data_IF_072949983248
#
_entry.id   IF_072949983248
#
_cell.length_a   1.000
_cell.length_b   1.000
_cell.length_c   1.000
_cell.angle_alpha   90.00
_cell.angle_beta   90.00
_cell.angle_gamma   90.00
#
_symmetry.space_group_name_H-M   'P 1'
#
loop_
_entity.id
_entity.type
_entity.pdbx_description
1 polymer ?
#
# COMPACT_ATOMS: atom_id res chain seq x y z
N UNK A 1 6.89 0.08 26.96
CA UNK A 1 5.33 -0.15 27.27
C UNK A 1 4.67 -1.17 26.16
N UNK A 2 3.57 -1.81 27.01
CA UNK A 2 3.00 -2.82 26.07
C UNK A 2 1.71 -2.09 25.61
N UNK A 3 1.02 -2.35 24.21
CA UNK A 3 -0.26 -1.97 23.74
C UNK A 3 -1.48 -2.11 25.07
N UNK A 4 -1.12 -3.42 25.64
CA UNK A 4 -2.34 -3.59 26.65
C UNK A 4 -2.14 -2.09 27.70
N UNK A 5 -0.66 -1.82 28.55
CA UNK A 5 -0.76 -0.98 29.16
C UNK A 5 -0.74 0.42 29.04
N UNK A 6 -0.46 0.48 27.65
CA UNK A 6 -0.80 1.58 26.49
C UNK A 6 -2.73 2.05 26.47
N UNK A 7 -3.29 0.95 26.42
CA UNK A 7 -4.32 1.09 26.59
C UNK A 7 -5.13 1.66 28.29
N UNK A 8 -4.56 0.81 28.75
CA UNK A 8 -4.77 1.09 30.08
C UNK A 8 -4.92 2.41 31.04
N UNK A 9 -3.36 2.91 30.64
CA UNK A 9 -3.23 4.42 30.65
C UNK A 9 -4.13 5.20 30.20
N UNK A 10 -4.15 4.79 28.97
CA UNK A 10 -5.15 5.91 28.01
C UNK A 10 -6.82 5.73 28.74
N UNK A 11 -7.49 4.80 29.09
CA UNK A 11 -8.85 5.11 29.31
C UNK A 11 -8.24 5.57 30.87
N UNK A 12 -7.41 5.03 32.31
CA UNK A 12 -7.22 5.79 33.37
C UNK A 12 -7.46 6.87 33.44
N UNK A 13 -6.49 7.82 32.39
CA UNK A 13 -6.01 8.84 32.53
C UNK A 13 -7.44 10.05 31.53
N UNK A 14 -7.48 9.31 30.45
CA UNK A 14 -8.20 10.53 29.66
C UNK A 14 -9.89 10.16 29.82
N UNK A 15 -10.32 11.21 30.14
CA UNK A 15 -11.95 10.80 29.88
C UNK A 15 -12.50 11.39 29.12
N UNK A 16 -12.59 10.80 27.55
CA UNK A 16 -13.16 11.57 26.50
C UNK A 16 -14.73 11.96 26.50
N UNK A 17 -15.25 12.15 27.44
CA UNK A 17 -16.87 12.63 27.75
C UNK A 17 -16.31 14.35 28.14
N UNK A 18 -15.37 14.29 28.79
CA UNK A 18 -14.75 15.61 29.88
C UNK A 18 -14.97 16.14 28.61
N UNK A 19 -13.58 15.86 28.18
CA UNK A 19 -13.03 16.39 26.62
C UNK A 19 -13.88 16.91 25.29
N UNK A 20 -14.69 16.11 25.43
CA UNK A 20 -16.13 16.08 24.76
C UNK A 20 -15.56 15.63 22.83
N UNK A 21 -14.58 14.25 23.22
CA UNK A 21 -14.08 13.87 21.99
C UNK A 21 -14.89 12.70 22.00
N UNK A 22 -15.17 12.39 20.87
CA UNK A 22 -16.00 10.99 20.09
C UNK A 22 -14.66 10.01 19.64
N UNK A 23 -14.74 9.11 20.51
CA UNK A 23 -14.22 7.93 20.56
C UNK A 23 -15.08 6.70 19.70
N UNK A 24 -14.57 6.28 18.60
CA UNK A 24 -15.51 5.10 17.99
C UNK A 24 -14.90 3.27 18.32
N UNK A 25 -13.56 3.49 18.62
CA UNK A 25 -12.75 2.32 19.28
C UNK A 25 -11.50 2.66 19.41
N UNK A 26 -10.84 1.55 19.84
CA UNK A 26 -9.67 1.30 19.97
C UNK A 26 -9.03 0.09 19.74
N UNK A 27 -7.75 0.06 19.15
CA UNK A 27 -7.45 -0.77 18.14
C UNK A 27 -5.84 -1.39 18.74
N UNK A 28 -5.65 -2.47 19.42
CA UNK A 28 -4.23 -2.77 19.81
C UNK A 28 -3.73 -3.39 18.54
N UNK A 29 -2.22 -2.48 18.16
CA UNK A 29 -1.28 -3.36 17.33
C UNK A 29 0.12 -3.56 18.24
N UNK A 30 1.01 -4.33 17.44
CA UNK A 30 1.96 -4.76 18.22
C UNK A 30 3.16 -3.66 18.38
N UNK A 31 2.66 -2.40 17.33
CA UNK A 31 3.73 -1.14 17.65
C UNK A 31 2.86 -0.03 18.52
N UNK A 32 1.98 -0.23 19.22
CA UNK A 32 0.92 0.83 19.95
C UNK A 32 -0.42 0.27 20.12
N UNK A 33 -1.33 1.34 20.23
CA UNK A 33 -2.64 1.32 19.98
C UNK A 33 -3.23 2.81 19.07
N UNK A 34 -4.36 2.37 18.24
CA UNK A 34 -4.67 3.34 17.15
C UNK A 34 -6.55 3.42 17.92
N UNK A 35 -6.73 5.00 18.09
CA UNK A 35 -7.40 5.48 18.23
C UNK A 35 -8.48 5.48 17.49
N UNK A 36 -9.46 4.97 16.94
CA UNK A 36 -10.24 5.74 15.61
C UNK A 36 -11.49 6.78 16.16
N UNK A 37 -10.71 8.25 15.92
CA UNK A 37 -12.12 9.31 16.40
C UNK A 37 -12.60 9.37 15.45
N UNK A 38 -14.30 10.16 16.21
CA UNK A 38 -15.16 10.60 14.42
C UNK A 38 -14.79 11.76 14.03
N UNK A 39 -13.98 12.48 14.13
CA UNK A 39 -13.91 13.67 13.62
C UNK A 39 -11.96 13.41 13.76
N UNK A 40 -11.68 14.96 12.34
CA UNK A 40 -10.23 15.10 12.36
C UNK A 40 -9.83 15.87 13.80
N UNK A 41 -10.82 17.00 13.96
CA UNK A 41 -10.63 17.59 15.43
C UNK A 41 -10.52 17.16 16.53
N UNK A 42 -11.15 16.10 16.75
CA UNK A 42 -10.94 15.05 17.96
C UNK A 42 -9.90 14.17 18.32
N UNK A 43 -9.23 14.17 16.60
CA UNK A 43 -8.15 13.21 17.05
C UNK A 43 -6.63 14.25 17.35
N UNK A 44 -6.90 15.16 16.81
CA UNK A 44 -5.86 16.85 17.22
C UNK A 44 -5.80 17.40 18.65
N UNK A 45 -7.49 17.49 19.45
CA UNK A 45 -7.53 17.39 20.60
C UNK A 45 -6.77 16.39 21.52
N UNK A 46 -7.56 15.31 20.96
CA UNK A 46 -7.06 13.74 21.89
C UNK A 46 -5.47 13.59 21.53
N UNK A 47 -4.66 14.17 20.63
CA UNK A 47 -3.05 14.09 20.23
C UNK A 47 -2.39 14.93 21.79
N UNK A 48 -3.30 16.52 21.88
CA UNK A 48 -2.80 17.28 22.31
C UNK A 48 -2.61 16.92 23.81
N UNK A 49 -4.39 16.61 24.30
CA UNK A 49 -3.95 16.31 25.63
C UNK A 49 -2.95 15.12 26.27
N UNK A 50 -2.73 13.97 25.04
CA UNK A 50 -1.95 13.12 25.19
C UNK A 50 0.01 13.80 25.46
N UNK A 51 -0.63 14.50 24.71
CA UNK A 51 1.14 15.47 24.80
C UNK A 51 0.75 16.15 26.22
N UNK A 52 -0.35 16.77 26.93
CA UNK A 52 -0.01 17.76 27.88
C UNK A 52 -0.16 16.79 29.47
N UNK A 53 -1.08 15.45 29.39
CA UNK A 53 -0.82 14.60 30.46
C UNK A 53 0.03 13.75 30.15
N UNK A 54 0.67 13.34 29.12
CA UNK A 54 1.60 11.95 29.04
C UNK A 54 2.67 12.20 28.14
N UNK A 55 3.04 13.64 27.61
CA UNK A 55 4.22 13.32 26.93
C UNK A 55 5.43 12.74 27.53
N UNK A 56 6.06 12.71 28.41
CA UNK A 56 6.91 11.96 28.96
C UNK A 56 6.31 10.21 28.28
N UNK A 57 5.68 9.82 28.57
CA UNK A 57 5.69 8.38 28.66
C UNK A 57 4.74 7.86 26.96
N UNK A 58 3.81 8.49 26.02
CA UNK A 58 3.22 8.33 25.69
C UNK A 58 3.41 9.64 24.26
N UNK A 59 3.39 9.01 22.62
CA UNK A 59 3.40 9.86 22.12
C UNK A 59 2.16 9.66 21.02
N UNK A 60 1.09 11.12 21.06
CA UNK A 60 0.13 10.54 20.38
C UNK A 60 0.62 11.48 18.55
N UNK A 61 0.15 10.84 17.78
CA UNK A 61 0.64 10.93 16.66
C UNK A 61 -0.79 10.51 15.64
N UNK A 62 -1.23 11.49 14.68
CA UNK A 62 -1.94 11.26 13.70
C UNK A 62 -1.61 9.94 12.60
N UNK A 63 -2.19 8.80 12.05
CA UNK A 63 -1.91 7.85 11.78
C UNK A 63 -1.95 8.35 10.24
N UNK A 64 -1.16 8.88 9.37
CA UNK A 64 -1.13 9.08 8.06
C UNK A 64 -1.30 8.05 7.23
N UNK A 65 -2.32 7.78 6.25
CA UNK A 65 -2.35 6.62 4.75
C UNK A 65 -1.33 6.91 4.22
N UNK A 66 -1.09 5.57 3.75
CA UNK A 66 -0.32 5.26 2.63
C UNK A 66 -0.07 6.50 1.75
N UNK A 67 1.10 6.72 1.30
CA UNK A 67 1.83 7.89 -0.02
C UNK A 67 0.96 6.92 -1.23
N UNK A 68 0.06 7.42 -2.26
CA UNK A 68 -0.50 7.32 -3.55
C UNK A 68 0.80 6.83 -4.54
N UNK A 69 0.89 5.58 -5.45
CA UNK A 69 1.82 5.47 -6.07
C UNK A 69 1.11 6.10 -7.95
N UNK A 70 2.34 5.95 -8.35
CA UNK A 70 1.62 6.23 -10.10
C UNK A 70 2.29 5.51 -10.98
N UNK A 71 2.24 5.68 -12.26
CA UNK A 71 2.37 4.24 -13.27
C UNK A 71 2.90 5.40 -14.19
N UNK A 72 4.14 5.78 -14.93
CA UNK A 72 4.32 6.39 -16.35
C UNK A 72 4.11 5.17 -17.05
N UNK A 73 3.38 5.33 -18.00
CA UNK A 73 3.44 3.68 -18.63
C UNK A 73 4.31 4.29 -20.29
N UNK A 74 4.90 3.27 -20.79
CA UNK A 74 5.92 2.94 -21.62
C UNK A 74 6.70 3.87 -21.94
N UNK A 75 8.15 4.15 -20.79
CA UNK A 75 9.27 4.61 -20.84
C UNK A 75 10.15 3.72 -21.37
N UNK A 76 10.77 4.23 -21.95
CA UNK A 76 12.20 3.50 -22.77
C UNK A 76 13.09 2.68 -22.15
N UNK A 77 13.21 1.39 -21.40
CA UNK A 77 14.02 0.51 -20.76
C UNK A 77 15.64 1.34 -20.30
N UNK A 78 16.40 1.27 -21.38
CA UNK A 78 17.44 2.01 -21.55
C UNK A 78 17.50 3.84 -20.76
N UNK A 79 16.67 4.29 -20.61
CA UNK A 79 16.24 5.84 -20.18
C UNK A 79 17.17 5.13 -18.52
N UNK A 80 18.18 6.17 -18.42
CA UNK A 80 18.46 6.11 -16.86
C UNK A 80 17.78 7.19 -15.49
N UNK A 81 17.53 6.48 -14.80
CA UNK A 81 16.34 7.08 -13.87
C UNK A 81 16.91 8.11 -13.45
N UNK A 82 17.70 8.80 -13.23
CA UNK A 82 18.25 10.49 -12.93
C UNK A 82 18.10 11.28 -14.11
N UNK A 83 18.19 10.96 -15.33
CA UNK A 83 18.29 11.39 -16.69
C UNK A 83 16.39 11.62 -16.72
N UNK A 84 15.58 10.37 -16.59
CA UNK A 84 14.43 10.37 -16.60
C UNK A 84 13.90 11.44 -15.54
N UNK A 85 14.28 11.76 -14.53
CA UNK A 85 13.59 12.27 -13.34
C UNK A 85 13.90 13.77 -13.46
N UNK A 86 15.22 14.43 -14.28
CA UNK A 86 15.40 15.32 -14.41
C UNK A 86 14.34 15.99 -15.74
N UNK A 87 13.86 15.06 -17.00
CA UNK A 87 13.09 15.40 -18.08
C UNK A 87 11.92 15.65 -17.41
N UNK A 88 11.37 14.65 -16.55
CA UNK A 88 10.11 14.75 -16.29
C UNK A 88 10.03 15.97 -15.41
N UNK A 89 10.98 16.58 -14.44
CA UNK A 89 10.81 18.47 -13.50
C UNK A 89 11.04 18.78 -14.93
N UNK A 90 11.74 19.26 -15.25
CA UNK A 90 12.36 20.14 -16.55
C UNK A 90 11.28 20.47 -17.66
N UNK A 91 10.53 19.36 -18.09
CA UNK A 91 9.45 19.43 -19.22
C UNK A 91 8.22 19.32 -19.03
N UNK A 92 7.78 19.34 -17.72
CA UNK A 92 6.38 19.92 -16.75
C UNK A 92 6.61 20.76 -15.70
N UNK A 93 6.91 22.11 -16.34
CA UNK A 93 7.24 23.13 -15.21
C UNK A 93 6.31 23.45 -14.83
N UNK A 94 5.32 23.62 -15.15
CA UNK A 94 3.82 23.81 -14.48
C UNK A 94 3.42 23.25 -13.54
N UNK A 95 3.57 21.67 -13.44
CA UNK A 95 3.32 20.74 -12.34
C UNK A 95 4.39 21.50 -11.27
N UNK A 96 5.47 22.01 -11.73
CA UNK A 96 6.49 22.04 -11.15
C UNK A 96 6.16 23.29 -9.78
N UNK A 97 5.53 24.65 -10.73
CA UNK A 97 5.26 25.60 -9.92
C UNK A 97 3.86 25.32 -8.99
N UNK A 98 3.17 24.67 -9.56
CA UNK A 98 2.02 24.40 -8.68
C UNK A 98 2.34 23.46 -7.12
N UNK A 99 3.58 22.92 -7.42
CA UNK A 99 4.15 22.04 -6.02
C UNK A 99 5.17 23.20 -5.43
N UNK A 100 5.17 23.96 -5.68
CA UNK A 100 6.08 25.16 -4.94
C UNK A 100 7.99 25.18 -5.59
N UNK A 101 7.93 24.56 -7.02
CA UNK A 101 9.12 25.03 -7.37
C UNK A 101 9.71 23.56 -8.15
N UNK A 102 10.35 23.28 -9.06
CA UNK A 102 11.13 22.35 -9.58
C UNK A 102 11.44 21.15 -8.36
N UNK A 103 12.34 21.99 -7.95
CA UNK A 103 13.05 21.07 -5.96
C UNK A 103 12.25 20.25 -5.39
N UNK A 104 10.94 20.83 -5.51
CA UNK A 104 9.87 20.38 -4.67
C UNK A 104 9.06 18.90 -5.35
N UNK A 105 8.85 19.80 -7.01
CA UNK A 105 8.58 18.18 -7.50
C UNK A 105 9.46 17.35 -7.39
N UNK A 106 10.47 17.10 -8.01
CA UNK A 106 11.91 16.16 -7.70
C UNK A 106 11.45 15.53 -6.50
N UNK A 107 11.50 16.42 -5.15
CA UNK A 107 11.51 15.84 -4.10
C UNK A 107 10.12 15.13 -3.89
N UNK A 108 9.36 14.96 -4.53
CA UNK A 108 7.56 14.55 -4.64
C UNK A 108 7.41 12.97 -5.35
N UNK A 109 8.71 13.24 -6.05
CA UNK A 109 8.92 11.85 -7.41
C UNK A 109 9.91 10.82 -6.63
N UNK A 110 9.15 9.35 -5.99
CA UNK A 110 10.40 8.87 -5.39
C UNK A 110 9.94 7.17 -6.85
N UNK A 111 11.13 7.39 -7.81
CA UNK A 111 11.20 5.89 -8.30
C UNK A 111 10.83 4.75 -7.11
N UNK A 112 9.99 3.45 -7.06
CA UNK A 112 10.19 2.58 -6.51
C UNK A 112 10.55 1.30 -7.71
N UNK A 113 10.16 0.87 -8.84
CA UNK A 113 10.36 -0.34 -9.00
C UNK A 113 9.82 0.22 -11.25
N UNK A 114 10.10 -0.64 -11.51
CA UNK A 114 9.84 -0.65 -13.11
C UNK A 114 9.43 -1.88 -13.20
N UNK A 115 8.21 -2.07 -14.12
CA UNK A 115 7.85 -3.29 -14.67
C UNK A 115 7.19 -3.52 -16.08
N UNK A 116 7.82 -4.33 -16.62
CA UNK A 116 7.49 -5.23 -18.31
C UNK A 116 8.71 -5.04 -18.87
N UNK A 117 9.12 -4.73 -19.72
CA UNK A 117 10.45 -4.91 -20.30
C UNK A 117 10.97 -5.95 -20.74
N UNK A 118 10.18 -6.98 -20.80
CA UNK A 118 10.34 -8.70 -21.09
C UNK A 118 10.89 -8.61 -22.34
N UNK A 119 11.96 -9.92 -22.39
CA UNK A 119 12.67 -10.24 -23.64
C UNK A 119 13.18 -8.73 -24.28
N UNK A 120 12.58 -8.39 -26.04
CA UNK A 120 12.81 -7.58 -26.84
C UNK A 120 12.34 -6.21 -26.41
N UNK A 121 11.37 -6.62 -25.29
CA UNK A 121 10.47 -5.32 -25.50
C UNK A 121 11.10 -3.68 -24.98
N UNK A 122 10.79 -2.85 -25.93
CA UNK A 122 12.02 -1.95 -25.91
C UNK A 122 11.58 -0.61 -24.34
N UNK A 123 10.46 -1.32 -23.38
CA UNK A 123 9.39 -0.32 -22.94
C UNK A 123 9.38 -0.99 -21.79
N UNK A 124 9.20 -0.31 -20.84
CA UNK A 124 9.04 -0.42 -19.04
C UNK A 124 7.56 0.47 -18.73
N UNK A 125 6.98 0.20 -17.86
CA UNK A 125 6.38 1.37 -17.18
C UNK A 125 7.11 1.21 -15.71
N UNK A 126 6.98 2.77 -14.87
CA UNK A 126 7.91 3.60 -14.13
C UNK A 126 6.78 3.47 -12.87
N UNK A 127 6.97 3.31 -11.73
CA UNK A 127 6.14 3.34 -10.94
C UNK A 127 6.95 4.43 -9.84
N UNK A 128 5.87 5.53 -9.58
CA UNK A 128 6.16 6.19 -8.27
C UNK A 128 5.69 6.62 -7.40
N UNK A 129 5.90 6.78 -6.22
CA UNK A 129 5.39 6.97 -4.93
C UNK A 129 5.61 7.96 -4.79
N UNK A 130 4.19 9.03 -4.38
CA UNK A 130 4.26 10.38 -4.63
C UNK A 130 3.33 11.21 -3.46
N UNK A 131 3.48 12.28 -3.27
CA UNK A 131 1.98 12.74 -2.14
C UNK A 131 0.87 13.10 -3.12
N UNK A 132 -0.13 13.23 -2.32
CA UNK A 132 -1.41 13.82 -2.67
C UNK A 132 -1.65 14.29 -3.87
N UNK A 133 -0.78 15.48 -3.51
CA UNK A 133 -0.81 16.90 -4.44
C UNK A 133 0.05 16.58 -5.57
N UNK A 134 1.28 15.91 -5.57
CA UNK A 134 1.57 15.53 -7.10
C UNK A 134 0.64 14.60 -7.76
N UNK A 135 0.16 13.26 -7.31
CA UNK A 135 -0.88 12.66 -7.78
C UNK A 135 -1.94 13.06 -8.51
N UNK A 136 -2.64 14.50 -8.36
CA UNK A 136 -3.90 15.46 -8.43
C UNK A 136 -3.26 15.83 -9.26
N UNK A 137 -1.73 15.93 -10.34
CA UNK A 137 -1.63 17.14 -11.03
C UNK A 137 -1.19 16.05 -12.03
N UNK A 138 -0.38 14.69 -11.52
CA UNK A 138 -0.25 13.95 -12.61
C UNK A 138 -1.03 13.08 -13.38
N UNK A 139 -2.27 12.03 -12.37
CA UNK A 139 -2.53 11.50 -12.75
C UNK A 139 -3.53 11.76 -13.84
N UNK A 140 -4.15 11.28 -15.29
CA UNK A 140 -4.96 11.30 -16.08
C UNK A 140 -4.56 12.18 -17.62
N UNK A 141 -3.21 12.89 -16.88
CA UNK A 141 -2.58 13.33 -17.95
C UNK A 141 -1.36 12.84 -18.58
N UNK A 142 -0.63 13.34 -19.54
CA UNK A 142 0.22 12.79 -20.36
C UNK A 142 1.25 13.70 -20.38
N UNK A 143 2.41 13.25 -19.49
CA UNK A 143 3.75 13.84 -19.01
C UNK A 143 5.01 13.78 -19.95
N UNK A 144 6.22 14.60 -20.42
CA UNK A 144 6.62 14.88 -21.16
C UNK A 144 7.89 14.07 -20.45
N UNK A 145 8.54 13.65 -21.15
CA UNK A 145 9.93 13.18 -21.12
C UNK A 145 11.04 13.09 -22.06
N UNK A 146 10.56 14.84 -22.67
CA UNK A 146 11.43 15.26 -23.33
C UNK A 146 10.31 14.91 -24.92
N UNK A 147 11.67 14.26 -26.02
CA UNK A 147 11.07 13.47 -27.43
C UNK A 147 10.01 12.81 -27.34
N UNK A 148 9.22 12.44 -26.20
CA UNK A 148 8.47 11.46 -25.79
C UNK A 148 7.36 11.93 -24.93
N UNK A 149 6.68 11.34 -24.72
CA UNK A 149 5.06 11.02 -23.46
C UNK A 149 5.23 10.06 -23.08
N UNK A 150 4.70 10.59 -21.45
CA UNK A 150 4.00 9.21 -21.06
C UNK A 150 2.66 9.34 -20.31
N UNK A 151 1.54 8.23 -20.42
CA UNK A 151 0.09 8.08 -20.12
C UNK A 151 0.76 8.47 -17.90
N UNK A 152 0.13 9.24 -17.74
CA UNK A 152 -0.06 8.67 -15.96
C UNK A 152 -0.95 8.02 -15.46
N UNK A 153 -1.04 6.87 -14.90
CA UNK A 153 -2.00 6.51 -13.92
C UNK A 153 -1.78 6.15 -12.87
N UNK A 154 -3.20 6.03 -11.94
CA UNK A 154 -2.82 5.11 -10.73
C UNK A 154 -1.78 3.46 -10.60
N UNK A 155 -1.19 3.36 -9.52
CA UNK A 155 -1.36 2.47 -9.48
C UNK A 155 -1.09 2.04 -8.06
N UNK A 156 -1.32 0.61 -7.99
CA UNK A 156 -1.80 0.04 -6.88
C UNK A 156 -1.70 -1.36 -7.27
N UNK A 157 -0.91 -2.49 -6.12
CA UNK A 157 -0.65 -3.55 -6.26
C UNK A 157 -0.31 -3.94 -4.95
N UNK A 158 -0.90 -5.15 -4.47
CA UNK A 158 -0.52 -6.16 -3.61
C UNK A 158 0.28 -6.91 -3.48
N UNK A 159 1.35 -6.74 -2.70
CA UNK A 159 2.08 -7.82 -2.95
C UNK A 159 2.25 -8.97 -2.28
N UNK A 160 2.02 -9.80 -3.31
CA UNK A 160 1.92 -11.01 -2.82
C UNK A 160 2.94 -12.38 -2.84
N UNK A 161 2.97 -13.47 -2.00
CA UNK A 161 4.48 -13.75 -1.49
C UNK A 161 4.37 -14.89 -2.73
N UNK A 162 5.17 -15.72 -3.97
CA UNK A 162 4.83 -16.58 -4.96
C UNK A 162 5.49 -17.95 -4.03
N UNK A 163 5.61 -17.85 -3.15
CA UNK A 163 5.95 -19.48 -2.28
C UNK A 163 4.73 -20.01 -1.44
N UNK A 164 4.27 -18.93 -0.69
CA UNK A 164 2.99 -19.18 0.25
C UNK A 164 1.88 -18.87 -0.19
N UNK A 165 1.64 -17.89 -1.38
CA UNK A 165 0.66 -17.26 -2.21
C UNK A 165 -0.32 -16.21 -1.13
N UNK A 166 0.10 -15.94 0.09
CA UNK A 166 -0.41 -14.92 0.98
C UNK A 166 0.28 -13.66 0.80
N UNK A 167 -0.55 -12.92 0.91
CA UNK A 167 0.01 -11.07 0.91
C UNK A 167 1.20 -10.71 2.37
N UNK A 168 1.24 -9.83 1.36
CA UNK A 168 2.11 -9.08 2.46
C UNK A 168 3.51 -9.49 2.67
N UNK A 169 4.03 -9.96 2.13
CA UNK A 169 5.53 -10.54 1.88
C UNK A 169 6.44 -11.03 0.59
N UNK A 170 7.32 -10.79 0.37
CA UNK A 170 8.15 -11.26 -0.65
C UNK A 170 8.09 -12.67 -0.54
N UNK A 171 8.79 -13.39 -1.19
CA UNK A 171 9.12 -14.76 -1.17
C UNK A 171 10.44 -15.52 -0.41
N UNK A 172 11.50 -14.43 -0.60
CA UNK A 172 12.96 -14.31 0.16
C UNK A 172 12.27 -13.91 1.67
N UNK A 173 11.47 -13.28 2.43
CA UNK A 173 11.01 -12.95 3.47
C UNK A 173 9.84 -13.90 3.80
N UNK A 174 10.06 -15.31 3.28
CA UNK A 174 8.74 -16.00 3.62
C UNK A 174 9.09 -17.11 4.53
N UNK A 175 8.60 -17.67 5.15
CA UNK A 175 8.80 -18.37 6.78
C UNK A 175 8.04 -20.01 6.22
N UNK A 176 7.52 -20.20 4.88
CA UNK A 176 7.05 -21.72 5.12
C UNK A 176 8.50 -22.23 4.59
N UNK A 177 8.31 -23.41 5.06
CA UNK A 177 9.75 -24.44 5.21
C UNK A 177 9.36 -24.93 3.44
N UNK A 178 7.97 -25.60 2.96
CA UNK A 178 7.47 -25.81 1.16
C UNK A 178 7.10 -24.39 0.70
N UNK A 179 7.62 -24.92 -0.80
CA UNK A 179 6.50 -23.89 -1.73
C UNK A 179 5.45 -24.83 -1.77
N UNK A 180 4.14 -23.50 -2.03
CA UNK A 180 2.66 -23.96 -1.56
C UNK A 180 2.37 -24.15 -3.41
N UNK A 181 2.04 -25.30 -3.89
CA UNK A 181 1.33 -24.79 -5.42
C UNK A 181 0.21 -23.78 -5.36
N UNK A 182 0.06 -23.06 -6.10
CA UNK A 182 -0.61 -22.16 -6.87
C UNK A 182 -2.10 -22.54 -7.48
N UNK A 183 -1.62 -23.70 -7.90
CA UNK A 183 -2.76 -24.21 -8.54
C UNK A 183 -4.20 -25.42 -7.75
N UNK A 184 -3.13 -25.96 -7.32
CA UNK A 184 -3.41 -27.13 -6.33
C UNK A 184 -4.17 -26.66 -4.80
N UNK A 185 -3.11 -25.62 -4.25
CA UNK A 185 -2.97 -25.54 -2.78
C UNK A 185 -2.36 -26.53 -2.14
N UNK A 186 -1.86 -27.36 -2.72
CA UNK A 186 -0.87 -28.19 -2.25
C UNK A 186 0.66 -27.92 -1.31
N UNK A 187 1.24 -28.30 -0.36
CA UNK A 187 2.42 -27.97 -0.39
C UNK A 187 3.56 -29.01 -0.54
N UNK A 188 5.00 -28.44 -1.22
CA UNK A 188 6.11 -29.55 -1.59
C UNK A 188 6.16 -29.44 -2.55
N UNK A 189 5.65 -28.43 -4.13
CA UNK A 189 5.69 -28.49 -5.24
C UNK A 189 5.18 -26.89 -5.35
N UNK A 190 5.73 -26.36 -6.53
CA UNK A 190 5.58 -25.17 -7.69
C UNK A 190 4.60 -25.49 -8.63
N UNK A 191 3.89 -24.64 -9.26
CA UNK A 191 2.71 -25.14 -10.09
C UNK A 191 3.26 -25.67 -11.61
N UNK A 192 4.56 -25.32 -11.66
CA UNK A 192 5.75 -26.22 -13.12
C UNK A 192 5.76 -27.43 -12.84
N UNK A 193 5.74 -28.10 -11.34
CA UNK A 193 5.94 -29.45 -10.82
C UNK A 193 4.33 -30.31 -10.59
N UNK A 194 3.04 -29.53 -10.75
CA UNK A 194 1.69 -29.75 -10.04
C UNK A 194 1.29 -30.78 -11.27
N UNK A 195 0.80 -31.87 -10.82
CA UNK A 195 0.20 -33.11 -11.51
C UNK A 195 -1.18 -33.09 -11.59
N UNK A 196 -2.18 -32.71 -10.70
CA UNK A 196 -3.56 -31.96 -10.36
C UNK A 196 -3.72 -31.47 -11.68
N UNK A 197 -4.89 -32.44 -12.27
CA UNK A 197 -5.74 -31.90 -13.54
C UNK A 197 -6.98 -31.32 -13.09
N UNK A 198 -7.36 -31.91 -11.82
CA UNK A 198 -8.66 -31.41 -11.08
C UNK A 198 -9.13 -29.82 -10.88
N UNK A 199 -9.96 -29.60 -10.88
CA UNK A 199 -10.47 -27.62 -10.36
C UNK A 199 -9.27 -27.44 -9.34
N UNK A 200 -8.78 -26.29 -9.74
CA UNK A 200 -7.85 -25.55 -9.15
C UNK A 200 -8.59 -25.36 -7.72
N UNK A 201 -7.43 -24.89 -6.52
CA UNK A 201 -7.77 -24.34 -5.58
C UNK A 201 -6.78 -23.02 -5.15
N UNK A 202 -7.66 -22.50 -4.70
CA UNK A 202 -6.96 -21.15 -4.34
C UNK A 202 -6.40 -20.83 -2.72
N UNK A 203 -5.09 -21.14 -2.88
CA UNK A 203 -4.34 -21.61 -1.62
C UNK A 203 -4.35 -19.56 -0.38
N UNK A 204 -4.59 -18.58 -1.33
CA UNK A 204 -4.80 -17.25 -0.85
C UNK A 204 -6.43 -17.41 0.06
N UNK A 205 -7.61 -18.10 -0.82
CA UNK A 205 -8.92 -18.00 0.18
C UNK A 205 -9.23 -18.74 1.18
N UNK A 206 -8.01 -20.17 1.01
CA UNK A 206 -8.05 -21.28 1.98
C UNK A 206 -7.18 -20.79 3.45
N UNK A 207 -5.51 -20.27 2.92
CA UNK A 207 -5.39 -19.73 4.12
C UNK A 207 -6.27 -18.15 4.84
N UNK A 208 -7.25 -17.18 4.08
CA UNK A 208 -7.72 -16.24 4.40
C UNK A 208 -8.99 -17.03 5.36
N UNK A 209 -9.80 -17.91 4.87
CA UNK A 209 -10.80 -18.66 5.58
C UNK A 209 -10.87 -19.12 7.04
N UNK A 210 -9.41 -19.73 6.99
CA UNK A 210 -8.96 -20.28 8.76
C UNK A 210 -8.61 -19.22 8.91
N UNK A 211 -7.88 -18.21 8.64
CA UNK A 211 -7.24 -17.01 9.51
C UNK A 211 -8.36 -15.94 10.17
N UNK A 212 -9.72 -15.46 9.33
CA UNK A 212 -10.11 -14.69 9.38
C UNK A 212 -11.51 -15.25 8.98
N UNK A 213 -12.52 -14.75 9.69
CA UNK A 213 -14.15 -15.03 9.90
C UNK A 213 -14.83 -15.32 8.24
N UNK A 214 -13.61 -14.99 7.94
CA UNK A 214 -14.56 -14.91 5.77
C UNK A 214 -14.87 -16.18 5.55
N UNK A 215 -16.11 -16.28 4.43
CA UNK A 215 -16.14 -17.56 3.52
C UNK A 215 -16.04 -17.50 2.09
N UNK A 216 -15.02 -17.19 1.76
CA UNK A 216 -14.40 -16.99 0.09
C UNK A 216 -14.74 -18.80 -0.40
N UNK A 217 -14.98 -18.48 -1.75
CA UNK A 217 -15.11 -19.49 -2.73
C UNK A 217 -13.42 -19.77 -3.16
N UNK A 218 -13.37 -21.06 -3.09
CA UNK A 218 -11.67 -21.38 -2.72
C UNK A 218 -11.42 -22.65 -3.92
N UNK A 219 -12.57 -22.90 -5.03
CA UNK A 219 -12.34 -23.48 -6.31
C UNK A 219 -11.90 -23.23 -7.19
N UNK A 220 -10.77 -22.25 -7.46
CA UNK A 220 -9.95 -21.72 -8.15
C UNK A 220 -8.63 -21.66 -8.21
N UNK A 221 -7.81 -21.60 -9.30
CA UNK A 221 -6.52 -21.18 -9.13
C UNK A 221 -6.48 -19.83 -8.47
N UNK A 222 -5.45 -19.85 -7.58
CA UNK A 222 -5.26 -18.29 -7.05
C UNK A 222 -4.87 -17.25 -8.01
N UNK A 223 -4.41 -17.34 -8.87
CA UNK A 223 -4.39 -16.37 -9.77
C UNK A 223 -5.52 -16.06 -10.46
N UNK A 224 -6.72 -16.54 -10.38
CA UNK A 224 -7.61 -16.17 -10.85
C UNK A 224 -8.33 -14.88 -10.25
N UNK A 225 -8.61 -13.79 -11.83
CA UNK A 225 -8.76 -12.50 -11.42
C UNK A 225 -10.36 -12.32 -10.61
N UNK A 226 -11.32 -12.86 -10.48
CA UNK A 226 -12.09 -12.71 -9.78
C UNK A 226 -11.92 -13.46 -8.06
N UNK A 227 -10.54 -13.81 -8.12
CA UNK A 227 -10.47 -14.25 -6.65
C UNK A 227 -10.92 -13.13 -5.08
N UNK A 228 -12.22 -13.67 -4.78
CA UNK A 228 -12.60 -12.89 -3.57
C UNK A 228 -11.75 -12.34 -2.19
N UNK A 229 -11.00 -13.42 -1.79
CA UNK A 229 -9.95 -12.59 -0.67
C UNK A 229 -8.83 -12.17 -1.22
N UNK A 230 -8.36 -11.93 -2.84
CA UNK A 230 -7.47 -10.80 -3.18
C UNK A 230 -7.91 -9.91 -3.68
N UNK A 231 -9.54 -9.38 -3.80
CA UNK A 231 -10.19 -8.51 -4.29
C UNK A 231 -10.37 -7.83 -2.92
N UNK A 232 -10.79 -8.36 -1.95
CA UNK A 232 -11.21 -7.91 -0.53
C UNK A 232 -9.76 -7.43 0.20
N UNK A 233 -8.90 -8.39 -0.13
CA UNK A 233 -7.53 -7.59 0.56
C UNK A 233 -6.91 -6.32 -0.27
N UNK A 234 -7.13 -6.16 -1.90
CA UNK A 234 -7.03 -5.13 -2.75
C UNK A 234 -8.10 -4.47 -2.03
N UNK A 235 -8.80 -4.06 -1.78
CA UNK A 235 -10.07 -2.74 -1.07
C UNK A 235 -9.26 -2.29 -0.22
N UNK A 236 -9.26 -3.24 0.98
CA UNK A 236 -9.09 -3.32 2.40
C UNK A 236 -7.45 -2.34 2.49
N UNK A 237 -6.70 -2.84 1.82
CA UNK A 237 -5.45 -2.09 1.76
C UNK A 237 -4.86 -0.54 0.59
N UNK A 238 -5.83 -0.34 -0.09
CA UNK A 238 -6.07 0.57 -1.51
C UNK A 238 -6.80 1.85 -0.37
N UNK A 239 -8.06 1.08 0.15
CA UNK A 239 -8.48 1.91 1.22
C UNK A 239 -7.30 3.08 2.32
N UNK A 240 -6.69 2.61 2.58
CA UNK A 240 -5.69 3.11 3.29
C UNK A 240 -4.23 4.16 2.91
N UNK A 241 -4.91 4.47 1.66
CA UNK A 241 -3.91 5.30 0.66
C UNK A 241 -4.51 6.52 0.43
N UNK A 242 -3.67 7.68 0.92
CA UNK A 242 -4.02 8.91 0.79
C UNK A 242 -4.11 9.49 -0.78
N UNK A 243 -5.30 8.80 -1.66
CA UNK A 243 -5.38 9.94 -3.04
C UNK A 243 -5.12 11.03 -2.85
N UNK A 244 -5.72 11.73 -1.97
CA UNK A 244 -6.17 12.98 -1.83
C UNK A 244 -7.10 13.34 -2.81
N UNK A 245 -8.69 12.57 -2.63
CA UNK A 245 -9.40 12.73 -3.19
C UNK A 245 -10.72 13.37 -2.72
#
# INVERSE_FOLDING_TARGET
MTPEQVSTMLTTRIDPTKSKIAVNGMIRTKKGVIVNCETQKDSETLTTLIQDMMGECLHGSEVKGGLPRIVLKKVDKNLDKDVLLERVVTCNEDIGKELGGNEAFKMSLKEKYRVGGRGSNPYVDVVYEVKAATRKLMVGKRISLGWSGAEVLDHFSLLQCYRCWNIGHRSVDCKSKEPVCGYCAEEGHRNTKCRNNGVGRCALCISINKTRRDKFDTRHDVRDAECGAYTSMWHSQRSRIDYGD
#
